data_IF_593552890653
#
_entry.id   IF_593552890653
#
_cell.length_a   1.000
_cell.length_b   1.000
_cell.length_c   1.000
_cell.angle_alpha   90.00
_cell.angle_beta   90.00
_cell.angle_gamma   90.00
#
_symmetry.space_group_name_H-M   'P 1'
#
loop_
_entity.id
_entity.type
_entity.pdbx_description
1 polymer ?
#
# COMPACT_ATOMS: atom_id res chain seq x y z
N UNK A 1 18.28 10.23 -16.42
CA UNK A 1 16.22 10.31 -16.12
C UNK A 1 16.13 9.68 -14.92
N UNK A 2 15.02 10.30 -14.08
CA UNK A 2 14.94 9.84 -12.74
C UNK A 2 13.83 9.01 -12.59
N UNK A 3 13.29 7.67 -12.44
CA UNK A 3 12.42 6.67 -12.24
C UNK A 3 12.02 6.50 -11.37
N UNK A 4 10.34 6.86 -10.81
CA UNK A 4 9.93 6.06 -9.54
C UNK A 4 9.12 4.84 -10.01
N UNK A 5 9.17 3.77 -9.00
CA UNK A 5 8.59 2.76 -9.41
C UNK A 5 8.07 1.92 -7.84
N UNK A 6 6.57 1.97 -7.83
CA UNK A 6 6.02 0.76 -6.62
C UNK A 6 5.37 -0.05 -7.14
N UNK A 7 5.51 -1.43 -6.47
CA UNK A 7 4.72 -1.92 -6.54
C UNK A 7 2.96 -2.00 -6.70
N UNK A 8 1.91 -2.42 -6.73
CA UNK A 8 0.53 -2.25 -7.13
C UNK A 8 0.00 -1.80 -6.09
N UNK A 9 0.66 -2.28 -5.25
CA UNK A 9 -0.08 -2.25 -3.58
C UNK A 9 -0.31 -1.00 -3.43
N UNK A 10 0.78 0.07 -4.05
CA UNK A 10 0.52 1.67 -4.11
C UNK A 10 -1.17 1.98 -4.17
N UNK A 11 -1.72 1.52 -5.20
CA UNK A 11 -2.91 1.86 -5.65
C UNK A 11 -2.59 2.95 -7.15
N UNK A 12 -1.37 2.79 -7.69
CA UNK A 12 -1.14 4.00 -8.31
C UNK A 12 -0.82 3.21 -9.73
N UNK A 13 -1.31 3.73 -10.70
CA UNK A 13 -0.50 3.42 -12.23
C UNK A 13 0.00 4.17 -12.81
N UNK A 14 -0.16 5.60 -12.27
CA UNK A 14 0.76 6.95 -13.12
C UNK A 14 0.71 7.82 -11.80
N UNK A 15 1.80 8.56 -12.48
CA UNK A 15 1.65 9.94 -10.95
C UNK A 15 1.98 11.15 -12.37
N UNK A 16 1.29 12.16 -12.19
CA UNK A 16 1.08 13.08 -12.97
C UNK A 16 2.73 14.13 -13.24
N UNK A 17 3.13 14.31 -14.36
CA UNK A 17 4.47 14.73 -14.81
C UNK A 17 5.62 14.12 -13.84
N UNK A 18 5.74 12.24 -13.70
CA UNK A 18 6.52 12.09 -13.24
C UNK A 18 6.31 10.41 -14.26
N UNK A 19 8.25 10.23 -14.43
CA UNK A 19 8.23 8.85 -14.96
C UNK A 19 7.92 7.64 -13.68
N UNK A 20 6.47 7.43 -13.87
CA UNK A 20 6.40 6.61 -12.95
C UNK A 20 5.55 5.07 -13.55
N UNK A 21 6.16 3.93 -12.86
CA UNK A 21 6.41 2.45 -13.24
C UNK A 21 5.64 1.89 -12.18
N UNK A 22 4.47 1.72 -12.36
CA UNK A 22 3.53 0.33 -11.27
C UNK A 22 3.89 -0.94 -11.61
N UNK A 23 4.53 -1.57 -10.81
CA UNK A 23 4.86 -3.51 -11.09
C UNK A 23 4.20 -4.05 -10.60
N UNK A 24 3.20 -5.05 -11.18
CA UNK A 24 2.09 -5.30 -10.75
C UNK A 24 2.44 -6.73 -10.50
N UNK A 25 1.09 -6.82 -9.13
CA UNK A 25 1.17 -8.38 -8.51
C UNK A 25 0.14 -9.06 -8.69
N UNK A 26 0.18 -10.16 -8.73
CA UNK A 26 -0.96 -10.56 -9.27
C UNK A 26 -2.07 -11.70 -7.99
N UNK A 27 -3.08 -11.77 -8.12
CA UNK A 27 -4.14 -12.47 -7.15
C UNK A 27 -4.71 -13.71 -7.81
N UNK A 28 -4.21 -14.68 -7.80
CA UNK A 28 -4.72 -16.17 -8.34
C UNK A 28 -5.78 -16.79 -7.84
N UNK A 29 -6.38 -17.46 -8.40
CA UNK A 29 -7.62 -18.56 -7.81
C UNK A 29 -7.24 -20.01 -8.56
N UNK A 30 -7.80 -21.15 -8.32
CA UNK A 30 -7.88 -22.16 -9.00
C UNK A 30 -8.69 -22.03 -10.57
N UNK A 31 -8.85 -21.19 -10.69
CA UNK A 31 -10.03 -20.84 -12.56
C UNK A 31 -9.07 -19.45 -13.10
N UNK A 32 -8.94 -18.26 -12.39
CA UNK A 32 -8.11 -17.41 -13.06
C UNK A 32 -7.71 -16.64 -12.25
N UNK A 33 -6.38 -15.73 -12.78
CA UNK A 33 -5.44 -15.15 -12.65
C UNK A 33 -5.73 -13.70 -13.38
N UNK A 34 -5.76 -13.00 -11.85
CA UNK A 34 -5.84 -11.13 -11.94
C UNK A 34 -4.60 -10.51 -11.61
N UNK A 35 -3.54 -9.94 -12.90
CA UNK A 35 -3.02 -9.18 -13.15
C UNK A 35 -3.08 -7.85 -12.38
N UNK A 36 -2.45 -7.02 -11.60
CA UNK A 36 -3.31 -5.84 -10.93
C UNK A 36 -2.10 -4.98 -11.88
N UNK A 37 -2.55 -4.50 -13.17
CA UNK A 37 -1.82 -3.94 -14.04
C UNK A 37 -3.21 -2.94 -14.88
N UNK A 38 -2.71 -2.00 -16.11
CA UNK A 38 -3.82 -0.99 -16.44
C UNK A 38 -4.89 -1.72 -16.75
N UNK A 39 -5.09 -2.89 -17.22
CA UNK A 39 -6.00 -3.75 -18.00
C UNK A 39 -7.00 -4.74 -17.20
N UNK A 40 -6.72 -4.59 -15.54
CA UNK A 40 -7.53 -5.33 -14.79
C UNK A 40 -8.79 -4.73 -14.49
N UNK A 41 -9.94 -5.50 -14.53
CA UNK A 41 -11.63 -5.10 -14.40
C UNK A 41 -11.20 -5.37 -12.78
N UNK A 42 -11.04 -4.59 -11.84
CA UNK A 42 -11.54 -4.38 -10.57
C UNK A 42 -12.57 -4.79 -10.17
N UNK A 43 -13.31 -4.36 -10.53
CA UNK A 43 -14.99 -4.60 -10.10
C UNK A 43 -14.97 -5.93 -10.46
N UNK A 44 -15.27 -6.06 -11.68
CA UNK A 44 -15.08 -7.92 -11.98
C UNK A 44 -14.20 -9.06 -11.11
N UNK A 45 -13.39 -8.50 -11.11
CA UNK A 45 -12.26 -9.18 -10.24
C UNK A 45 -13.07 -9.42 -8.13
N UNK A 46 -13.38 -8.49 -8.15
CA UNK A 46 -13.91 -7.88 -6.88
C UNK A 46 -15.18 -8.90 -6.50
N UNK A 47 -16.21 -8.76 -7.67
CA UNK A 47 -17.26 -9.07 -7.40
C UNK A 47 -17.45 -10.90 -7.69
N UNK A 48 -16.05 -10.96 -8.54
CA UNK A 48 -15.81 -12.77 -8.32
C UNK A 48 -15.09 -13.44 -7.29
N UNK A 49 -14.27 -12.44 -7.04
CA UNK A 49 -13.54 -13.07 -5.34
C UNK A 49 -14.78 -13.27 -4.00
N UNK A 50 -15.72 -12.16 -3.80
CA UNK A 50 -16.92 -12.31 -2.94
C UNK A 50 -17.75 -13.43 -3.18
N UNK A 51 -17.67 -13.93 -4.56
CA UNK A 51 -18.40 -15.14 -4.61
C UNK A 51 -17.60 -16.25 -4.71
N UNK A 52 -16.78 -16.21 -4.36
CA UNK A 52 -15.31 -17.95 -4.42
C UNK A 52 -15.07 -18.30 -3.23
N UNK A 53 -15.09 -19.09 -3.38
CA UNK A 53 -15.17 -20.15 -1.67
C UNK A 53 -13.74 -20.95 -1.82
N UNK A 54 -13.23 -20.91 -2.43
CA UNK A 54 -11.50 -21.28 -2.68
C UNK A 54 -10.61 -20.66 -2.01
N UNK A 55 -9.21 -21.03 -2.41
CA UNK A 55 -8.41 -20.26 -1.85
C UNK A 55 -7.70 -19.22 -2.67
N UNK A 56 -7.63 -17.79 -2.87
CA UNK A 56 -7.03 -17.23 -3.28
C UNK A 56 -5.63 -17.10 -2.65
N UNK A 57 -4.85 -16.78 -3.90
CA UNK A 57 -3.60 -16.47 -3.45
C UNK A 57 -2.80 -15.47 -3.93
N UNK A 58 -1.60 -14.73 -3.51
CA UNK A 58 -1.09 -13.99 -4.60
C UNK A 58 0.36 -13.88 -4.42
N UNK A 59 0.72 -13.94 -5.59
CA UNK A 59 2.28 -13.54 -5.98
C UNK A 59 2.67 -12.17 -5.81
N UNK A 60 3.95 -12.02 -5.37
CA UNK A 60 4.79 -10.87 -5.97
C UNK A 60 5.15 -10.71 -6.98
N UNK A 61 5.85 -9.65 -7.62
CA UNK A 61 6.15 -9.17 -9.06
C UNK A 61 7.79 -10.41 -8.98
N UNK A 62 8.06 -11.06 -10.24
CA UNK A 62 9.18 -11.36 -10.29
C UNK A 62 10.51 -10.89 -10.65
N UNK A 63 11.60 -11.19 -10.50
CA UNK A 63 12.94 -10.42 -10.60
C UNK A 63 12.72 -9.54 -12.04
N UNK A 64 12.08 -10.53 -13.10
CA UNK A 64 12.19 -9.59 -14.37
C UNK A 64 11.25 -8.80 -14.57
N UNK A 65 10.32 -8.84 -14.32
CA UNK A 65 9.33 -7.37 -13.69
C UNK A 65 10.07 -6.13 -13.63
N UNK A 66 11.12 -6.46 -12.33
CA UNK A 66 11.41 -5.40 -12.28
C UNK A 66 12.94 -4.62 -12.91
N UNK A 67 13.54 -5.80 -13.60
CA UNK A 67 14.50 -5.38 -14.29
C UNK A 67 13.74 -4.61 -15.06
N UNK A 68 12.60 -5.17 -15.81
CA UNK A 68 11.61 -4.43 -16.89
C UNK A 68 11.99 -3.10 -16.76
N UNK A 69 11.38 -2.83 -16.18
CA UNK A 69 10.80 -1.40 -14.78
C UNK A 69 12.21 -0.24 -14.70
N UNK A 70 13.65 -1.03 -14.37
CA UNK A 70 14.61 -0.57 -14.67
C UNK A 70 14.72 0.40 -15.89
N UNK A 71 15.03 -0.34 -16.71
CA UNK A 71 15.70 -0.50 -18.13
C UNK A 71 15.28 1.52 -18.54
N UNK A 72 16.23 2.15 -18.99
CA UNK A 72 16.21 3.27 -19.55
C UNK A 72 16.60 4.74 -18.29
N UNK A 73 16.96 3.98 -17.15
CA UNK A 73 16.65 5.06 -16.08
C UNK A 73 18.31 4.81 -15.29
N UNK A 74 18.97 6.51 -15.00
CA UNK A 74 19.58 6.50 -14.46
C UNK A 74 19.73 6.51 -12.71
N UNK A 75 18.31 6.79 -12.45
CA UNK A 75 18.15 7.23 -10.65
C UNK A 75 17.09 6.52 -11.05
N UNK A 76 16.93 5.64 -9.54
CA UNK A 76 15.74 5.13 -9.14
C UNK A 76 15.29 4.53 -7.78
N UNK A 77 13.88 5.05 -7.48
CA UNK A 77 13.41 4.87 -6.06
C UNK A 77 12.42 3.92 -6.47
N UNK A 78 12.63 2.60 -5.63
CA UNK A 78 11.66 1.69 -5.55
C UNK A 78 11.20 1.77 -4.08
N UNK A 79 9.33 1.70 -4.38
CA UNK A 79 8.58 1.54 -3.16
C UNK A 79 8.22 0.17 -3.24
N UNK A 80 8.35 -0.11 -1.87
CA UNK A 80 7.52 -1.68 -2.15
C UNK A 80 6.76 -2.17 -0.71
N UNK A 81 6.14 -3.06 -0.61
CA UNK A 81 5.07 -2.91 0.27
C UNK A 81 6.10 -3.40 1.03
N UNK A 82 5.72 -4.10 2.74
CA UNK A 82 6.32 -4.42 3.42
C UNK A 82 6.83 -5.93 3.35
N UNK A 83 8.15 -5.99 3.75
CA UNK A 83 9.17 -7.47 3.32
C UNK A 83 8.49 -8.90 4.20
N UNK A 84 7.50 -8.12 5.37
CA UNK A 84 7.01 -9.00 5.96
C UNK A 84 5.80 -9.59 5.67
N UNK A 85 4.75 -8.99 4.60
CA UNK A 85 3.60 -9.78 3.83
C UNK A 85 3.91 -10.09 2.88
N UNK A 86 5.02 -9.79 1.99
CA UNK A 86 5.63 -10.05 0.29
C UNK A 86 6.78 -10.40 0.20
N UNK A 87 7.55 -10.79 -0.47
CA UNK A 87 8.46 -11.83 -0.86
C UNK A 87 9.24 -10.34 -2.19
N UNK A 88 8.05 -9.26 -2.45
CA UNK A 88 8.33 -8.06 -3.50
C UNK A 88 9.42 -7.00 -2.93
N UNK A 89 9.68 -6.87 -2.13
CA UNK A 89 11.28 -6.16 -1.58
C UNK A 89 12.24 -7.03 -2.04
N UNK A 90 12.59 -8.39 -1.13
CA UNK A 90 13.27 -9.11 -1.78
C UNK A 90 13.77 -9.22 -3.48
N UNK A 91 12.74 -9.66 -4.14
CA UNK A 91 12.78 -9.54 -5.59
C UNK A 91 13.02 -8.11 -6.22
N UNK A 92 12.70 -7.33 -5.71
CA UNK A 92 13.19 -5.51 -6.56
C UNK A 92 14.68 -5.54 -5.87
N UNK A 93 14.77 -6.31 -4.73
CA UNK A 93 16.52 -6.68 -4.38
C UNK A 93 17.41 -7.09 -5.26
N UNK A 94 17.11 -8.26 -5.65
CA UNK A 94 17.91 -9.25 -6.75
C UNK A 94 18.14 -8.52 -7.99
N UNK A 95 16.68 -8.20 -8.33
CA UNK A 95 16.89 -7.26 -9.32
C UNK A 95 17.45 -5.91 -9.13
N UNK A 96 17.56 -5.35 -8.73
CA UNK A 96 18.56 -4.38 -8.27
C UNK A 96 19.98 -4.80 -8.26
N UNK A 97 20.53 -5.46 -7.69
CA UNK A 97 21.70 -6.41 -7.68
C UNK A 97 22.33 -6.59 -9.05
N UNK A 98 21.36 -7.50 -9.88
CA UNK A 98 21.74 -7.85 -10.95
C UNK A 98 21.23 -6.29 -12.19
N UNK A 99 20.59 -5.68 -11.98
CA UNK A 99 20.80 -4.68 -13.14
C UNK A 99 22.13 -3.58 -12.45
N UNK A 100 22.33 -3.55 -11.84
CA UNK A 100 23.78 -2.82 -11.50
C UNK A 100 25.23 -3.44 -11.84
N UNK A 101 24.95 -5.11 -11.84
CA UNK A 101 25.76 -5.12 -12.77
C UNK A 101 26.52 -4.67 -13.93
N UNK A 102 24.90 -4.67 -14.71
CA UNK A 102 25.13 -4.51 -16.03
C UNK A 102 25.35 -2.88 -16.36
N UNK A 103 24.83 -2.02 -15.38
CA UNK A 103 24.52 -0.38 -15.35
C UNK A 103 24.73 -0.15 -13.95
N UNK A 104 26.54 0.31 -14.22
CA UNK A 104 26.88 0.39 -12.77
C UNK A 104 27.23 1.78 -12.28
N UNK A 105 26.95 2.84 -13.26
CA UNK A 105 26.23 3.59 -12.97
C UNK A 105 25.02 4.30 -12.45
N UNK A 106 24.38 3.26 -12.38
CA UNK A 106 22.47 3.43 -11.88
C UNK A 106 22.30 3.27 -10.46
N UNK A 107 21.76 4.36 -10.07
CA UNK A 107 21.51 4.82 -8.47
C UNK A 107 20.02 4.62 -8.23
N UNK A 108 20.21 3.54 -7.07
CA UNK A 108 19.05 2.44 -7.33
C UNK A 108 19.24 2.43 -5.86
N UNK A 109 17.51 2.68 -5.17
CA UNK A 109 17.26 2.49 -3.78
C UNK A 109 16.10 2.07 -3.84
N UNK A 110 15.82 0.65 -2.63
CA UNK A 110 14.75 0.11 -2.86
C UNK A 110 13.76 0.45 -1.37
N UNK A 111 13.26 1.22 -1.03
CA UNK A 111 12.47 1.25 0.12
C UNK A 111 11.69 0.19 0.59
N UNK A 112 12.10 -0.45 1.84
CA UNK A 112 11.06 -1.46 2.16
C UNK A 112 10.10 -0.54 3.20
N UNK A 113 8.82 -0.54 2.80
CA UNK A 113 7.81 0.45 3.20
C UNK A 113 7.18 0.52 5.06
N UNK A 114 7.97 -0.91 5.43
CA UNK A 114 7.16 -1.45 6.19
C UNK A 114 5.76 -1.11 6.77
N UNK A 115 4.78 -1.33 5.76
CA UNK A 115 3.55 -1.18 5.30
C UNK A 115 3.04 -1.77 4.47
N UNK A 116 1.57 -0.97 3.94
CA UNK A 116 0.67 -1.68 2.07
C UNK A 116 0.04 -0.21 2.05
N UNK A 117 -0.57 -0.38 1.33
CA UNK A 117 -1.58 0.49 0.32
C UNK A 117 -1.12 2.25 0.64
N UNK A 118 -2.13 2.75 0.65
CA UNK A 118 -2.01 3.93 1.10
C UNK A 118 -0.63 5.02 1.82
N UNK A 119 0.01 4.07 2.58
CA UNK A 119 1.45 4.33 3.32
C UNK A 119 2.11 4.41 2.04
N UNK A 120 2.00 3.55 1.11
CA UNK A 120 3.47 3.12 0.51
C UNK A 120 3.06 4.69 -0.94
N UNK A 121 1.80 5.17 -1.00
CA UNK A 121 1.42 6.14 -2.32
C UNK A 121 2.19 7.63 -1.47
N UNK A 122 2.19 7.42 -0.12
CA UNK A 122 2.46 8.51 0.51
C UNK A 122 3.86 8.74 0.60
N UNK A 123 4.80 7.56 0.46
CA UNK A 123 6.09 7.70 0.12
C UNK A 123 6.76 7.94 -1.16
N UNK A 124 5.89 7.44 -1.91
CA UNK A 124 6.15 7.76 -3.52
C UNK A 124 5.90 9.18 -3.73
N UNK A 125 4.75 10.06 -3.36
CA UNK A 125 4.60 11.08 -3.66
C UNK A 125 5.53 11.82 -2.78
N UNK A 126 5.97 11.62 -1.58
CA UNK A 126 7.01 12.51 -0.49
C UNK A 126 8.51 12.25 -1.26
N UNK A 127 8.80 11.32 -1.83
CA UNK A 127 10.23 11.22 -2.90
C UNK A 127 9.88 12.24 -4.18
N UNK A 128 8.81 11.94 -4.80
CA UNK A 128 8.81 12.62 -6.10
C UNK A 128 8.47 14.72 -5.32
N UNK A 129 8.27 15.00 -4.18
CA UNK A 129 8.19 16.44 -4.14
C UNK A 129 10.05 16.77 -3.86
N UNK A 130 10.45 15.74 -3.15
CA UNK A 130 12.05 15.98 -2.93
C UNK A 130 12.97 15.91 -4.19
N UNK A 131 12.18 15.11 -5.35
CA UNK A 131 13.20 15.29 -6.37
C UNK A 131 13.40 16.49 -7.23
N UNK A 132 11.69 17.40 -7.32
CA UNK A 132 11.31 18.30 -7.92
C UNK A 132 11.82 19.52 -7.12
N UNK A 133 12.01 19.28 -5.80
CA UNK A 133 12.67 20.47 -4.96
C UNK A 133 14.54 20.34 -5.28
N UNK A 134 14.75 19.39 -6.26
CA UNK A 134 16.12 19.37 -6.53
C UNK A 134 17.03 18.53 -5.37
N UNK A 135 16.57 17.72 -4.77
CA UNK A 135 17.53 17.29 -3.31
C UNK A 135 18.33 16.11 -4.28
N UNK A 136 19.59 16.08 -3.58
CA UNK A 136 20.24 15.04 -4.40
C UNK A 136 19.80 13.48 -3.84
N UNK A 137 20.25 12.06 -4.45
CA UNK A 137 19.73 10.78 -4.21
C UNK A 137 19.42 10.71 -2.88
N UNK A 138 21.20 10.95 -2.29
CA UNK A 138 21.47 10.67 -1.07
C UNK A 138 20.23 11.42 -0.09
N UNK A 139 19.97 12.55 -0.55
CA UNK A 139 19.30 13.34 0.64
C UNK A 139 17.91 12.87 0.64
N UNK A 140 17.57 13.16 -1.04
CA UNK A 140 15.73 11.92 -1.21
C UNK A 140 15.79 10.41 -0.46
N UNK A 141 16.67 9.66 -0.29
CA UNK A 141 16.80 8.30 0.20
C UNK A 141 16.20 9.01 1.65
N UNK A 142 17.77 9.57 2.24
CA UNK A 142 17.82 9.78 3.67
C UNK A 142 16.17 10.77 4.43
N UNK A 143 15.82 11.36 3.81
CA UNK A 143 14.51 12.21 3.65
C UNK A 143 13.34 11.08 3.98
N UNK A 144 12.99 10.12 2.51
CA UNK A 144 12.22 9.36 2.52
C UNK A 144 12.22 8.30 3.52
N UNK A 145 13.24 7.91 4.21
CA UNK A 145 13.34 6.81 5.21
C UNK A 145 12.74 7.83 6.76
N UNK A 146 13.41 8.68 6.89
CA UNK A 146 12.97 10.03 7.82
C UNK A 146 11.33 10.55 7.71
N UNK A 147 10.52 10.15 6.40
CA UNK A 147 9.47 10.75 6.19
C UNK A 147 8.30 9.13 6.49
N UNK A 148 8.88 8.11 6.34
CA UNK A 148 8.25 6.96 6.74
C UNK A 148 8.43 6.85 8.07
N UNK A 149 9.07 7.11 8.86
CA UNK A 149 8.88 6.53 10.43
C UNK A 149 8.00 7.64 11.03
N UNK A 150 7.46 8.85 10.07
CA UNK A 150 6.27 9.25 10.75
C UNK A 150 5.00 9.53 10.16
N UNK A 151 4.68 8.57 9.13
CA UNK A 151 3.42 7.46 8.77
C UNK A 151 3.07 6.65 8.91
N UNK A 152 1.62 6.44 9.29
CA UNK A 152 1.13 5.62 10.45
C UNK A 152 -0.24 5.11 9.22
N UNK A 153 -0.48 3.91 9.02
CA UNK A 153 -1.54 2.71 8.37
C UNK A 153 -2.72 2.39 9.92
N UNK A 154 -3.74 2.52 9.14
CA UNK A 154 -4.80 2.50 9.64
C UNK A 154 -5.57 1.32 8.92
N UNK A 155 -5.98 0.33 9.29
CA UNK A 155 -7.29 -0.39 8.83
C UNK A 155 -8.15 -0.91 8.97
N UNK A 156 -9.74 -0.96 8.56
CA UNK A 156 -10.77 -1.54 8.96
C UNK A 156 -11.27 -2.73 8.09
N UNK A 157 -10.94 -3.55 8.30
CA UNK A 157 -11.36 -5.03 7.07
C UNK A 157 -12.67 -5.58 7.81
N UNK A 158 -13.29 -6.05 6.40
CA UNK A 158 -14.46 -6.52 6.96
C UNK A 158 -14.82 -8.75 7.14
N UNK A 159 -13.19 -8.69 6.49
CA UNK A 159 -12.94 -10.12 6.37
C UNK A 159 -11.32 -10.47 6.80
N UNK A 160 -10.54 -11.03 7.44
CA UNK A 160 -9.21 -11.61 7.50
C UNK A 160 -8.64 -12.49 6.97
N UNK A 161 -10.10 -13.35 6.26
CA UNK A 161 -10.38 -14.74 5.85
C UNK A 161 -8.77 -15.16 5.13
N UNK A 162 -8.91 -14.66 4.04
CA UNK A 162 -7.50 -14.77 3.00
C UNK A 162 -6.17 -14.32 3.71
N UNK A 163 -6.25 -13.37 4.00
CA UNK A 163 -4.72 -12.85 4.90
C UNK A 163 -4.63 -14.19 5.94
N UNK A 164 -5.32 -14.85 6.54
CA UNK A 164 -4.88 -15.80 7.51
C UNK A 164 -5.04 -17.51 6.83
N UNK A 165 -5.94 -17.29 5.56
CA UNK A 165 -5.48 -18.94 5.09
C UNK A 165 -4.16 -18.47 4.39
N UNK A 166 -3.42 -17.09 3.81
CA UNK A 166 -2.10 -17.08 3.14
C UNK A 166 -1.30 -17.05 4.26
N UNK A 167 -1.36 -17.32 5.45
CA UNK A 167 -0.29 -17.09 6.76
C UNK A 167 0.07 -15.85 7.13
N UNK A 168 -0.23 -14.58 6.58
CA UNK A 168 -0.04 -13.23 7.17
C UNK A 168 -1.08 -13.14 8.41
N UNK A 169 -1.86 -13.08 8.55
CA UNK A 169 -2.83 -13.00 10.04
C UNK A 169 -2.65 -14.45 10.88
N UNK A 170 -2.48 -14.56 12.19
CA UNK A 170 -3.27 -15.91 12.44
C UNK A 170 -4.94 -16.23 12.71
N UNK A 171 -4.94 -17.49 12.44
CA UNK A 171 -6.12 -17.32 12.08
C UNK A 171 -7.32 -17.64 13.57
N UNK A 172 -6.67 -17.36 14.67
CA UNK A 172 -7.51 -17.00 15.69
C UNK A 172 -8.20 -15.48 15.22
N UNK A 173 -7.01 -14.30 14.69
CA UNK A 173 -7.41 -13.20 14.88
C UNK A 173 -8.94 -13.10 13.69
N UNK A 174 -8.26 -14.00 12.76
CA UNK A 174 -9.09 -14.21 11.28
C UNK A 174 -10.63 -14.39 11.58
N UNK A 175 -10.76 -15.61 12.59
CA UNK A 175 -12.35 -16.37 13.06
C UNK A 175 -12.99 -14.64 13.67
N UNK A 176 -12.20 -13.88 14.12
CA UNK A 176 -12.97 -12.28 14.99
C UNK A 176 -14.00 -11.41 13.92
N UNK A 177 -13.10 -11.59 12.71
CA UNK A 177 -13.43 -10.64 11.47
C UNK A 177 -14.85 -11.34 10.68
N UNK A 178 -14.75 -13.01 11.35
CA UNK A 178 -15.99 -13.27 10.19
C UNK A 178 -17.32 -13.43 10.33
N UNK A 179 -17.83 -12.68 11.45
CA UNK A 179 -19.28 -12.25 12.12
C UNK A 179 -19.63 -11.24 10.99
N UNK A 180 -20.95 -11.27 10.68
CA UNK A 180 -21.72 -10.47 10.37
C UNK A 180 -21.75 -8.89 10.82
N UNK A 181 -21.23 -8.06 9.75
CA UNK A 181 -21.67 -6.61 10.53
C UNK A 181 -20.64 -6.21 11.31
N UNK A 182 -19.19 -6.80 11.87
CA UNK A 182 -18.63 -6.97 12.48
C UNK A 182 -17.14 -6.48 12.06
N UNK A 183 -16.22 -5.32 11.51
CA UNK A 183 -14.94 -5.04 11.12
C UNK A 183 -13.81 -5.01 12.35
N UNK A 184 -12.92 -5.59 11.33
CA UNK A 184 -11.41 -5.70 12.63
C UNK A 184 -10.66 -4.48 12.19
N UNK A 185 -10.82 -3.45 13.15
CA UNK A 185 -9.82 -2.29 13.57
C UNK A 185 -8.23 -2.34 13.85
N UNK A 186 -7.45 -2.05 13.17
CA UNK A 186 -5.90 -2.17 13.28
C UNK A 186 -4.90 -1.08 12.74
N UNK A 187 -3.96 -1.64 13.00
CA UNK A 187 -3.03 -0.41 12.45
C UNK A 187 -1.69 -1.46 11.57
N UNK A 188 -0.56 -0.50 11.44
CA UNK A 188 0.58 -1.58 11.19
C UNK A 188 1.36 -1.48 12.36
N UNK A 189 2.04 -2.66 12.95
CA UNK A 189 2.59 -2.72 14.11
C UNK A 189 4.34 -2.01 13.64
N UNK A 190 4.76 -1.89 15.12
CA UNK A 190 6.34 -1.82 15.04
C UNK A 190 7.06 -2.94 14.48
N UNK A 191 6.67 -3.85 14.62
CA UNK A 191 7.19 -5.18 13.46
C UNK A 191 6.65 -5.70 12.43
N UNK A 192 6.06 -4.60 11.88
CA UNK A 192 5.38 -4.76 10.24
C UNK A 192 4.86 -5.86 9.73
N UNK A 193 3.75 -5.71 10.94
CA UNK A 193 2.76 -6.94 11.16
C UNK A 193 1.27 -6.06 10.74
N UNK A 194 0.30 -6.52 10.52
CA UNK A 194 -0.99 -6.10 10.91
C UNK A 194 -1.36 -6.07 12.00
N UNK A 195 -1.99 -5.32 12.83
CA UNK A 195 -1.98 -5.56 14.41
C UNK A 195 -3.53 -5.42 14.53
N UNK A 196 -4.48 -6.07 14.76
CA UNK A 196 -5.71 -5.86 15.19
C UNK A 196 -5.99 -5.27 16.39
N UNK A 197 -6.39 -4.27 16.93
CA UNK A 197 -6.72 -3.79 17.67
C UNK A 197 -7.89 -3.23 18.57
N UNK A 198 -9.22 -3.69 17.66
CA UNK A 198 -10.98 -3.35 18.04
C UNK A 198 -11.65 -4.04 17.59
N UNK A 199 -12.97 -4.31 17.21
CA UNK A 199 -14.05 -4.79 16.56
C UNK A 199 -14.90 -3.97 16.90
N UNK A 200 -15.36 -3.56 15.20
CA UNK A 200 -16.02 -2.39 15.52
C UNK A 200 -17.46 -3.29 14.87
N UNK A 201 -18.78 -2.67 15.57
CA UNK A 201 -19.70 -3.20 15.01
C UNK A 201 -20.25 -2.03 14.31
N UNK A 202 -20.63 -2.19 12.98
CA UNK A 202 -21.25 -0.93 12.39
C UNK A 202 -20.64 0.32 11.92
N UNK A 203 -20.89 0.93 10.97
CA UNK A 203 -19.72 1.90 10.52
C UNK A 203 -19.64 3.04 11.21
N UNK A 204 -20.48 3.53 12.37
CA UNK A 204 -20.37 4.73 13.16
C UNK A 204 -19.01 4.36 13.79
N UNK A 205 -18.40 2.59 14.33
CA UNK A 205 -18.04 2.73 15.65
C UNK A 205 -17.05 2.58 14.97
N UNK A 206 -16.56 2.13 13.51
CA UNK A 206 -15.34 2.23 12.66
C UNK A 206 -14.70 3.99 12.14
N UNK A 207 -15.79 4.43 12.42
CA UNK A 207 -15.33 6.05 11.92
C UNK A 207 -14.66 6.68 13.14
N UNK A 208 -15.25 6.02 14.71
CA UNK A 208 -14.81 6.96 15.73
C UNK A 208 -13.54 5.81 16.23
N UNK A 209 -13.13 4.82 15.62
CA UNK A 209 -11.90 4.39 16.07
C UNK A 209 -10.85 5.29 14.77
N UNK A 210 -10.97 5.42 13.92
CA UNK A 210 -10.64 6.26 13.15
C UNK A 210 -9.66 7.50 13.76
N UNK A 211 -10.65 8.47 14.16
CA UNK A 211 -11.17 9.88 14.58
C UNK A 211 -10.04 9.58 15.83
N UNK A 212 -10.29 8.24 16.77
CA UNK A 212 -9.70 8.27 17.96
C UNK A 212 -7.99 8.10 17.86
N UNK A 213 -7.77 7.42 16.62
CA UNK A 213 -5.73 6.51 16.62
C UNK A 213 -5.51 7.48 15.91
N UNK A 214 -6.09 8.65 14.71
CA UNK A 214 -5.61 9.12 14.19
C UNK A 214 -5.31 10.84 15.41
N UNK A 215 -6.47 10.78 16.19
CA UNK A 215 -5.79 12.44 17.43
C UNK A 215 -5.19 11.58 18.44
N UNK A 216 -4.68 10.45 18.44
CA UNK A 216 -3.74 9.50 19.77
C UNK A 216 -2.51 9.89 18.80
N UNK A 217 -2.23 9.70 17.68
CA UNK A 217 -1.04 9.91 17.51
C UNK A 217 -0.35 11.50 17.35
N UNK A 218 -1.24 12.76 17.77
CA UNK A 218 -0.63 14.30 17.63
C UNK A 218 -0.85 14.68 16.78
N UNK A 219 -1.43 14.31 15.33
CA UNK A 219 -1.74 15.00 14.23
C UNK A 219 -2.33 15.72 14.42
N UNK A 220 -1.81 17.01 12.96
CA UNK A 220 -2.60 18.01 13.17
C UNK A 220 -2.59 18.92 11.92
N UNK A 221 -1.54 18.66 10.70
CA UNK A 221 -1.84 19.03 9.70
C UNK A 221 -0.70 18.05 8.77
N UNK A 222 -1.19 17.76 7.71
CA UNK A 222 -0.45 16.81 6.49
C UNK A 222 -1.64 16.16 5.71
N UNK A 223 -0.42 15.05 4.74
CA UNK A 223 -1.42 14.04 4.38
C UNK A 223 -2.30 13.15 4.84
N UNK A 224 -3.39 12.58 4.60
CA UNK A 224 -4.19 11.74 4.70
C UNK A 224 -4.73 11.02 3.39
N UNK A 225 -4.16 9.76 3.15
CA UNK A 225 -4.64 8.71 1.86
C UNK A 225 -5.76 7.74 2.61
N UNK A 226 -6.78 7.82 1.98
CA UNK A 226 -8.32 6.84 1.95
C UNK A 226 -8.12 6.01 1.16
N UNK A 227 -7.63 4.66 1.23
CA UNK A 227 -7.88 3.57 0.22
C UNK A 227 -9.73 2.70 0.51
N UNK A 228 -10.41 2.55 -0.66
CA UNK A 228 -11.65 2.02 -0.12
C UNK A 228 -11.53 0.91 -0.89
N UNK A 229 -12.21 -0.59 -0.38
CA UNK A 229 -12.87 -1.39 -1.68
C UNK A 229 -14.54 -1.02 -1.65
N UNK A 230 -15.07 -0.81 -2.74
CA UNK A 230 -16.65 -0.76 -3.06
C UNK A 230 -17.21 0.15 -1.70
N UNK A 231 -16.77 1.07 -0.97
CA UNK A 231 -17.20 1.49 -0.17
C UNK A 231 -16.70 3.17 0.09
N UNK A 232 -17.02 3.52 -0.87
CA UNK A 232 -16.95 5.44 -0.85
C UNK A 232 -17.62 6.19 -0.21
N UNK A 233 -18.83 6.12 0.58
CA UNK A 233 -19.86 6.33 1.27
C UNK A 233 -19.12 6.64 2.70
N UNK A 234 -18.82 5.47 2.69
CA UNK A 234 -17.58 5.40 4.41
C UNK A 234 -16.49 6.16 4.42
N UNK A 235 -15.91 6.02 3.42
CA UNK A 235 -14.67 7.28 3.08
C UNK A 235 -15.20 8.20 3.18
N UNK A 236 -15.92 9.05 2.46
CA UNK A 236 -16.33 10.30 2.46
C UNK A 236 -17.24 10.45 3.66
N UNK A 237 -18.08 9.65 4.58
CA UNK A 237 -18.01 10.41 5.99
C UNK A 237 -16.89 10.90 6.65
N UNK A 238 -15.55 9.48 6.42
CA UNK A 238 -14.54 9.58 7.34
C UNK A 238 -13.96 10.92 6.55
N UNK A 239 -13.50 11.55 5.33
CA UNK A 239 -13.14 12.40 5.05
C UNK A 239 -13.73 13.82 5.54
N UNK A 240 -14.88 13.81 5.81
CA UNK A 240 -15.78 15.18 6.12
C UNK A 240 -15.50 15.33 7.84
N UNK A 241 -15.40 14.28 8.35
CA UNK A 241 -15.11 14.22 10.12
C UNK A 241 -13.57 14.42 10.49
N UNK A 242 -12.74 14.00 9.55
CA UNK A 242 -11.45 13.85 9.74
C UNK A 242 -11.25 15.92 9.27
N UNK A 243 -11.83 16.02 8.19
CA UNK A 243 -11.37 17.89 7.95
C UNK A 243 -11.94 18.58 8.99
N UNK A 244 -13.61 18.57 9.67
CA UNK A 244 -13.80 19.29 10.40
C UNK A 244 -13.19 19.02 11.90
N UNK A 245 -12.60 17.92 12.10
CA UNK A 245 -11.63 17.80 13.22
C UNK A 245 -10.25 18.42 13.28
N UNK A 246 -9.86 18.33 11.94
CA UNK A 246 -8.55 18.72 11.37
C UNK A 246 -8.78 19.56 10.05
N UNK A 247 -8.96 20.56 9.59
CA UNK A 247 -9.05 21.74 8.73
C UNK A 247 -7.83 22.17 7.76
N UNK A 248 -6.60 21.41 8.18
CA UNK A 248 -5.46 21.58 7.12
C UNK A 248 -4.58 20.07 7.08
N UNK A 249 -5.35 19.22 7.18
CA UNK A 249 -5.46 18.06 6.45
C UNK A 249 -5.66 17.88 5.02
N UNK A 250 -4.68 17.17 4.37
CA UNK A 250 -4.66 17.40 2.96
C UNK A 250 -5.20 16.10 2.90
N UNK A 251 -6.64 15.62 2.20
CA UNK A 251 -7.50 14.28 2.60
C UNK A 251 -7.60 14.04 0.99
N UNK A 252 -6.86 12.81 0.24
CA UNK A 252 -7.26 12.20 -1.04
C UNK A 252 -8.44 10.93 -0.89
N UNK A 253 -9.26 10.46 -1.27
CA UNK A 253 -10.00 9.01 -1.15
C UNK A 253 -9.59 8.47 -2.59
N UNK A 254 -9.65 7.72 -2.87
CA UNK A 254 -9.28 6.17 -4.09
C UNK A 254 -9.84 4.83 -3.99
N UNK A 255 -10.12 4.53 -4.50
CA UNK A 255 -10.09 3.34 -4.86
C UNK A 255 -9.64 1.83 -4.96
N UNK A 256 -9.11 1.25 -3.74
CA UNK A 256 -8.25 0.53 -4.07
C UNK A 256 -8.42 -0.48 -4.97
N UNK A 257 -7.12 -1.07 -5.14
CA UNK A 257 -7.20 -2.01 -6.83
C UNK A 257 -7.20 -3.50 -6.67
N UNK A 258 -6.18 -3.84 -5.63
CA UNK A 258 -5.82 -5.37 -5.48
C UNK A 258 -4.99 -6.04 -4.38
#
# INVERSE_FOLDING_TARGET
>A
MTRFIADSCSDMLQMEGVDFVAVPLTISTDVKDYVDDENLDVKGMTENLAGYKGKSCTACPGVESWLNAFEGADVIYVGTMTSTLSGTYNSALVAKEMYQQSHPEARIHVFDTLSAGPELRLLMEKLTELDREGKTFEEVVRLGCEYMKRTRLFFALKSLHNLAQNGRVSKVVAAAAGVLGISVFGTASEEETLEPSAKCRGRKKVVEEFLNEITKTGFRKGKIRISHVDNLSLAEKLKTLIQERFPQAEILIYEARG
#
